data_IF_497137455569
#
_entry.id   IF_497137455569
#
_cell.length_a   1.000
_cell.length_b   1.000
_cell.length_c   1.000
_cell.angle_alpha   90.00
_cell.angle_beta   90.00
_cell.angle_gamma   90.00
#
_symmetry.space_group_name_H-M   'P 1'
#
loop_
_entity.id
_entity.type
_entity.pdbx_description
1 polymer ?
#
# COMPACT_ATOMS: atom_id res chain seq x y z
N UNK A 1 -15.92 -10.25 42.37
CA UNK A 1 -15.15 -9.52 42.21
C UNK A 1 -14.30 -10.27 40.80
N UNK A 2 -14.56 -11.28 40.75
CA UNK A 2 -14.04 -12.27 39.72
C UNK A 2 -14.61 -11.96 38.21
N UNK A 3 -16.26 -12.04 38.06
CA UNK A 3 -16.38 -11.60 36.95
C UNK A 3 -16.35 -10.52 36.33
N UNK A 4 -16.26 -9.21 36.85
CA UNK A 4 -15.58 -7.94 36.29
C UNK A 4 -14.12 -8.39 35.71
N UNK A 5 -13.46 -9.05 35.69
CA UNK A 5 -11.97 -8.93 35.55
C UNK A 5 -11.69 -10.18 34.61
N UNK A 6 -13.23 -11.04 34.10
CA UNK A 6 -12.97 -11.81 33.19
C UNK A 6 -13.80 -11.15 31.89
N UNK A 7 -14.16 -10.39 32.14
CA UNK A 7 -15.44 -9.05 30.94
C UNK A 7 -14.44 -8.46 30.48
N UNK A 8 -13.49 -7.58 31.17
CA UNK A 8 -12.29 -7.03 30.64
C UNK A 8 -11.90 -7.43 29.88
N UNK A 9 -11.41 -8.83 30.20
CA UNK A 9 -10.14 -9.49 29.07
C UNK A 9 -10.87 -9.90 27.87
N UNK A 10 -11.80 -10.33 27.80
CA UNK A 10 -13.03 -10.85 26.66
C UNK A 10 -12.58 -9.47 25.78
N UNK A 11 -12.85 -8.11 26.69
CA UNK A 11 -12.58 -7.19 25.76
C UNK A 11 -11.78 -6.63 25.13
N UNK A 12 -10.82 -6.59 26.03
CA UNK A 12 -9.67 -6.49 25.34
C UNK A 12 -9.05 -7.48 24.22
N UNK A 13 -9.20 -8.64 24.40
CA UNK A 13 -8.99 -9.91 23.06
C UNK A 13 -9.61 -9.52 22.03
N UNK A 14 -11.24 -8.83 22.02
CA UNK A 14 -11.78 -8.25 20.85
C UNK A 14 -11.47 -7.00 20.15
N UNK A 15 -11.39 -6.38 21.42
CA UNK A 15 -9.91 -5.31 21.09
C UNK A 15 -8.85 -5.23 20.14
N UNK A 16 -7.90 -6.25 20.61
CA UNK A 16 -6.84 -6.37 19.72
C UNK A 16 -6.77 -7.44 18.16
N UNK A 17 -8.04 -7.86 18.73
CA UNK A 17 -8.83 -8.82 17.07
C UNK A 17 -8.90 -7.39 15.67
N UNK A 18 -10.12 -6.97 16.63
CA UNK A 18 -10.28 -6.31 15.73
C UNK A 18 -9.20 -4.83 14.83
N UNK A 19 -8.22 -4.73 15.92
CA UNK A 19 -6.96 -3.54 15.71
C UNK A 19 -6.53 -4.62 14.85
N UNK A 20 -6.15 -5.50 14.89
CA UNK A 20 -5.38 -6.93 13.98
C UNK A 20 -5.79 -6.73 12.55
N UNK A 21 -7.26 -6.97 12.68
CA UNK A 21 -7.84 -7.29 11.09
C UNK A 21 -8.08 -6.07 10.26
N UNK A 22 -7.78 -4.93 11.27
CA UNK A 22 -8.07 -3.31 10.25
C UNK A 22 -6.66 -3.14 10.16
N UNK A 23 -5.63 -3.46 10.92
CA UNK A 23 -4.10 -3.36 10.34
C UNK A 23 -3.99 -4.02 8.99
N UNK A 24 -4.34 -5.49 8.76
CA UNK A 24 -4.28 -6.53 7.54
C UNK A 24 -4.73 -5.87 6.52
N UNK A 25 -5.98 -5.17 6.79
CA UNK A 25 -6.91 -4.45 5.91
C UNK A 25 -6.01 -3.30 4.73
N UNK A 26 -5.35 -2.59 6.12
CA UNK A 26 -4.70 -1.65 5.77
C UNK A 26 -3.16 -1.61 4.97
N UNK A 27 -2.78 -3.03 5.56
CA UNK A 27 -1.69 -3.66 4.68
C UNK A 27 -2.12 -3.97 3.03
N UNK A 28 -2.91 -4.96 3.24
CA UNK A 28 -3.29 -5.40 1.85
C UNK A 28 -3.92 -4.43 0.81
N UNK A 29 -4.68 -3.14 1.40
CA UNK A 29 -4.88 -1.81 0.77
C UNK A 29 -4.26 -1.44 0.05
N UNK A 30 -2.94 -1.05 0.63
CA UNK A 30 -1.58 -0.36 0.27
C UNK A 30 -0.76 -1.41 -0.63
N UNK A 31 -0.76 -2.71 -0.69
CA UNK A 31 -0.08 -3.54 -1.42
C UNK A 31 -0.50 -3.95 -2.81
N UNK A 32 -2.42 -3.60 -3.14
CA UNK A 32 -3.11 -3.40 -3.67
C UNK A 32 -2.97 -2.33 -4.82
N UNK A 33 -2.31 -0.83 -3.91
CA UNK A 33 -2.10 0.04 -4.58
C UNK A 33 -0.99 0.37 -5.15
N UNK A 34 0.15 -0.03 -4.43
CA UNK A 34 1.63 -0.25 -4.90
C UNK A 34 1.54 -1.02 -6.35
N UNK A 35 1.14 -2.47 -5.93
CA UNK A 35 0.77 -2.94 -7.73
C UNK A 35 0.28 -2.58 -8.76
N UNK A 36 -1.20 -1.73 -8.61
CA UNK A 36 -1.80 -1.03 -9.40
C UNK A 36 -0.59 -0.40 -10.31
N UNK A 37 -0.01 0.65 -9.25
CA UNK A 37 1.00 1.88 -9.56
C UNK A 37 2.36 1.03 -10.22
N UNK A 38 2.40 0.00 -10.09
CA UNK A 38 4.11 -0.73 -10.44
C UNK A 38 3.49 -1.32 -11.76
N UNK A 39 2.63 -1.97 -12.35
CA UNK A 39 1.73 -2.21 -13.42
C UNK A 39 1.52 -0.47 -14.18
N UNK A 40 1.19 0.46 -14.43
CA UNK A 40 0.60 1.34 -14.59
C UNK A 40 2.02 2.16 -15.18
N UNK A 41 2.38 2.41 -14.05
CA UNK A 41 3.54 3.16 -14.77
C UNK A 41 4.60 2.18 -16.15
N UNK A 42 4.39 0.70 -15.41
CA UNK A 42 5.64 -0.40 -16.42
C UNK A 42 4.82 -0.07 -17.91
N UNK A 43 3.41 0.12 -17.94
CA UNK A 43 2.98 0.32 -19.55
C UNK A 43 2.58 1.42 -19.81
N UNK A 44 2.25 2.88 -18.95
CA UNK A 44 2.12 3.97 -19.42
C UNK A 44 3.67 4.08 -19.61
N UNK A 45 4.56 3.95 -19.20
CA UNK A 45 5.76 5.24 -18.88
C UNK A 45 6.64 5.18 -20.57
N UNK A 46 6.67 3.58 -21.37
CA UNK A 46 7.20 3.20 -22.83
C UNK A 46 6.61 3.86 -23.78
N UNK A 47 5.18 4.12 -23.37
CA UNK A 47 4.19 4.22 -24.83
C UNK A 47 4.50 6.03 -24.53
N UNK A 48 4.37 6.58 -23.30
CA UNK A 48 4.54 8.00 -23.45
C UNK A 48 5.85 8.36 -24.03
N UNK A 49 6.80 7.73 -23.52
CA UNK A 49 8.32 8.32 -23.96
C UNK A 49 8.34 8.21 -25.97
N UNK A 50 7.94 7.25 -26.17
CA UNK A 50 7.84 6.72 -27.99
C UNK A 50 6.97 7.44 -28.20
N UNK A 51 5.71 8.01 -27.94
CA UNK A 51 4.89 9.08 -28.47
C UNK A 51 5.75 10.10 -28.17
N UNK A 52 6.13 10.74 -26.93
CA UNK A 52 7.01 11.93 -27.56
C UNK A 52 8.16 12.27 -28.30
N UNK A 53 8.22 11.09 -29.34
CA UNK A 53 9.53 11.16 -29.90
C UNK A 53 11.34 10.55 -29.48
N UNK A 54 11.01 10.51 -27.78
CA UNK A 54 11.72 10.02 -27.14
C UNK A 54 12.41 8.19 -27.58
N UNK A 55 13.64 8.15 -27.17
CA UNK A 55 14.38 6.53 -26.48
C UNK A 55 13.77 5.74 -25.59
N UNK A 56 12.75 4.63 -25.75
CA UNK A 56 12.53 4.10 -24.66
C UNK A 56 13.60 2.88 -24.00
N UNK A 57 14.76 3.03 -25.05
CA UNK A 57 15.85 1.94 -24.51
C UNK A 57 16.50 2.20 -23.13
N UNK A 58 16.28 3.40 -22.50
CA UNK A 58 16.79 3.92 -21.38
C UNK A 58 15.79 3.43 -20.28
N UNK A 59 14.23 3.20 -20.81
CA UNK A 59 13.54 3.03 -20.01
C UNK A 59 13.47 1.66 -18.64
N UNK A 60 13.80 2.08 -17.44
CA UNK A 60 13.59 1.02 -16.59
C UNK A 60 12.60 1.10 -15.80
N UNK A 61 12.14 -0.48 -15.54
CA UNK A 61 10.70 -0.71 -15.29
C UNK A 61 10.70 -0.82 -13.65
N UNK A 62 9.93 -0.12 -12.66
CA UNK A 62 9.59 -0.28 -11.71
C UNK A 62 9.78 -1.39 -11.10
N UNK A 63 10.33 -1.55 -10.26
CA UNK A 63 10.22 -2.60 -8.95
C UNK A 63 8.76 -2.74 -8.17
N UNK A 64 8.70 -4.01 -7.25
CA UNK A 64 7.84 -3.64 -6.74
C UNK A 64 8.06 -2.98 -5.05
N UNK A 65 9.10 -2.82 -4.53
CA UNK A 65 9.51 -2.42 -3.72
C UNK A 65 9.49 -0.86 -3.80
N UNK A 66 10.01 -0.34 -5.13
CA UNK A 66 10.14 1.05 -5.75
C UNK A 66 8.77 1.57 -5.78
N UNK A 67 8.38 0.96 -6.25
CA UNK A 67 6.19 1.11 -6.27
C UNK A 67 5.50 1.37 -4.79
N UNK A 68 6.19 0.15 -3.72
CA UNK A 68 5.54 0.91 -2.61
C UNK A 68 6.46 1.90 -1.76
N UNK A 69 7.74 1.93 -2.34
CA UNK A 69 8.33 3.55 -1.60
C UNK A 69 7.34 4.77 -2.71
N UNK A 70 7.67 4.92 -3.93
CA UNK A 70 6.32 5.85 -4.58
C UNK A 70 5.21 6.17 -3.67
N UNK A 71 4.21 4.88 -3.68
CA UNK A 71 2.76 5.04 -3.02
C UNK A 71 2.78 5.72 -1.13
N UNK A 72 3.97 5.42 -0.91
CA UNK A 72 4.27 5.93 0.49
C UNK A 72 4.72 7.62 0.41
N UNK A 73 5.58 7.65 -0.07
CA UNK A 73 5.97 8.79 -0.39
C UNK A 73 4.57 9.86 -0.84
N UNK A 74 3.54 9.64 -2.16
CA UNK A 74 2.52 9.89 -2.31
C UNK A 74 1.22 9.75 -1.40
N UNK A 75 1.42 9.27 -0.58
CA UNK A 75 0.83 9.10 0.85
C UNK A 75 0.89 10.13 1.63
N UNK A 76 1.89 10.15 2.29
CA UNK A 76 2.18 11.46 2.90
C UNK A 76 2.35 13.01 2.56
N UNK A 77 2.49 12.61 1.23
CA UNK A 77 2.49 14.07 0.60
C UNK A 77 1.35 15.08 0.03
N UNK A 78 0.40 13.99 -0.11
CA UNK A 78 -0.85 14.73 -0.44
C UNK A 78 -1.98 14.33 0.77
N UNK A 79 -1.58 14.13 2.29
CA UNK A 79 -1.90 13.78 3.16
C UNK A 79 -2.10 14.92 4.21
N UNK A 80 -1.68 16.23 3.55
CA UNK A 80 -2.71 17.31 4.57
C UNK A 80 -3.81 18.04 4.41
#
# INVERSE_FOLDING_TARGET
MIGGIELQKIYEEFKLERIFNLSITVIIILLIRSYIVQKTYNLMWPKIVRNTGGDDSKFTSLTFYESIMVVLLFSFLFKS
#
